data_IF_950217469163
#
_entry.id   IF_950217469163
#
_cell.length_a   1.000
_cell.length_b   1.000
_cell.length_c   1.000
_cell.angle_alpha   90.00
_cell.angle_beta   90.00
_cell.angle_gamma   90.00
#
_symmetry.space_group_name_H-M   'P 1'
#
loop_
_entity.id
_entity.type
_entity.pdbx_description
1 polymer ?
#
# COMPACT_ATOMS: atom_id res chain seq x y z
N UNK A 1 -45.83 -51.78 0.40
CA UNK A 1 -46.59 -49.73 1.10
C UNK A 1 -45.12 -49.18 1.29
N UNK A 2 -45.04 -49.39 2.76
CA UNK A 2 -44.60 -48.68 3.47
C UNK A 2 -43.01 -48.15 3.04
N UNK A 3 -42.31 -49.20 3.10
CA UNK A 3 -40.99 -48.99 2.64
C UNK A 3 -41.25 -47.87 0.88
N UNK A 4 -41.41 -47.75 0.02
CA UNK A 4 -42.32 -46.82 -0.50
C UNK A 4 -42.15 -45.34 -0.28
N UNK A 5 -42.69 -45.48 0.82
CA UNK A 5 -43.01 -44.27 0.80
C UNK A 5 -41.76 -43.54 1.60
N UNK A 6 -41.65 -43.83 3.04
CA UNK A 6 -40.29 -44.11 3.35
C UNK A 6 -38.42 -43.19 2.22
N UNK A 7 -38.72 -44.40 0.89
CA UNK A 7 -37.71 -43.93 0.17
C UNK A 7 -37.87 -42.88 -0.61
N UNK A 8 -39.26 -42.84 -1.06
CA UNK A 8 -40.13 -41.58 -1.62
C UNK A 8 -39.62 -40.16 -0.89
N UNK A 9 -40.14 -40.24 0.46
CA UNK A 9 -39.92 -38.91 0.91
C UNK A 9 -38.69 -38.96 1.53
N UNK A 10 -37.70 -39.95 1.83
CA UNK A 10 -36.08 -39.67 1.43
C UNK A 10 -35.70 -38.72 0.67
N UNK A 11 -36.44 -38.87 -0.88
CA UNK A 11 -36.03 -38.30 -1.95
C UNK A 11 -36.33 -36.79 -2.20
N UNK A 12 -37.39 -37.16 -1.92
CA UNK A 12 -38.48 -35.65 -1.69
C UNK A 12 -37.35 -34.29 -0.43
N UNK A 13 -37.02 -34.84 0.15
CA UNK A 13 -36.17 -34.20 1.43
C UNK A 13 -34.62 -33.69 0.61
N UNK A 14 -34.16 -35.09 0.26
CA UNK A 14 -32.93 -34.62 -0.68
C UNK A 14 -32.72 -33.61 -1.66
N UNK A 15 -33.84 -33.73 -2.36
CA UNK A 15 -34.25 -32.31 -3.61
C UNK A 15 -34.36 -31.31 -2.69
N UNK A 16 -35.26 -31.13 -1.73
CA UNK A 16 -35.37 -30.10 -1.61
C UNK A 16 -34.05 -29.24 -0.37
N UNK A 17 -33.18 -30.22 0.66
CA UNK A 17 -32.19 -30.24 0.85
C UNK A 17 -31.02 -29.51 -0.50
N UNK A 18 -30.67 -30.34 -1.49
CA UNK A 18 -29.99 -29.66 -2.77
C UNK A 18 -30.58 -28.39 -2.96
N UNK A 19 -31.80 -27.78 -3.31
CA UNK A 19 -32.29 -26.58 -3.38
C UNK A 19 -31.93 -25.85 -2.68
N UNK A 20 -32.08 -26.26 -1.40
CA UNK A 20 -31.64 -25.55 -0.47
C UNK A 20 -29.99 -24.75 -0.36
N UNK A 21 -29.27 -26.04 -0.51
CA UNK A 21 -28.13 -26.00 -0.16
C UNK A 21 -27.29 -25.21 -1.74
N UNK A 22 -27.94 -25.18 -2.95
CA UNK A 22 -27.72 -24.12 -3.74
C UNK A 22 -27.77 -22.36 -3.39
N UNK A 23 -29.28 -22.46 -3.37
CA UNK A 23 -29.17 -21.03 -2.51
C UNK A 23 -28.50 -20.51 -1.32
N UNK A 24 -28.07 -20.89 -0.65
CA UNK A 24 -27.47 -21.12 0.54
C UNK A 24 -26.16 -20.89 0.04
N UNK A 25 -25.47 -20.93 -1.13
CA UNK A 25 -24.07 -21.37 -2.11
C UNK A 25 -24.38 -19.70 -2.26
N UNK A 26 -25.20 -19.51 -3.36
CA UNK A 26 -25.67 -18.19 -3.84
C UNK A 26 -24.93 -17.28 -3.34
N UNK A 27 -26.12 -17.04 -1.74
CA UNK A 27 -25.84 -16.40 -1.09
C UNK A 27 -24.31 -16.02 -0.35
N UNK A 28 -23.96 -17.26 -0.20
CA UNK A 28 -22.75 -17.21 0.43
C UNK A 28 -21.78 -16.50 -0.08
N UNK A 29 -21.63 -16.83 -1.61
CA UNK A 29 -20.84 -16.36 -2.88
C UNK A 29 -21.04 -14.41 -2.83
N UNK A 30 -22.22 -14.00 -2.58
CA UNK A 30 -22.65 -12.66 -2.72
C UNK A 30 -22.17 -12.40 -1.58
N UNK A 31 -22.24 -12.61 -0.52
CA UNK A 31 -21.25 -11.77 0.77
C UNK A 31 -20.31 -11.87 0.36
N UNK A 32 -19.63 -13.49 0.25
CA UNK A 32 -18.11 -13.08 -0.04
C UNK A 32 -17.88 -12.18 -0.60
N UNK A 33 -18.16 -11.54 -2.09
CA UNK A 33 -17.85 -10.58 -3.12
C UNK A 33 -17.76 -9.46 -2.62
N UNK A 34 -18.90 -9.14 -1.74
CA UNK A 34 -19.34 -7.75 -1.04
C UNK A 34 -18.14 -7.45 0.11
N UNK A 35 -17.77 -9.07 0.66
CA UNK A 35 -17.13 -8.81 1.90
C UNK A 35 -15.36 -8.46 1.11
N UNK A 36 -15.01 -9.04 -0.16
CA UNK A 36 -13.77 -8.75 -1.07
C UNK A 36 -13.76 -7.42 -1.19
N UNK A 37 -14.38 -6.63 -1.75
CA UNK A 37 -14.58 -5.56 -2.41
C UNK A 37 -14.73 -4.18 -1.03
N UNK A 38 -15.24 -4.57 -0.36
CA UNK A 38 -15.12 -3.65 0.93
C UNK A 38 -13.23 -3.75 1.52
N UNK A 39 -12.27 -5.05 1.64
CA UNK A 39 -11.59 -5.23 2.09
C UNK A 39 -10.67 -4.76 0.76
N UNK A 40 -11.15 -5.02 -0.25
CA UNK A 40 -10.18 -4.25 -1.70
C UNK A 40 -10.27 -2.86 -1.91
N UNK A 41 -11.63 -1.87 -1.49
CA UNK A 41 -11.48 -0.33 -1.27
C UNK A 41 -10.39 -0.34 0.02
N UNK A 42 -10.81 -0.84 0.82
CA UNK A 42 -9.97 -0.43 2.04
C UNK A 42 -8.09 -0.30 1.86
N UNK A 43 -8.27 -1.48 1.77
CA UNK A 43 -6.54 -1.99 0.84
C UNK A 43 -5.85 -0.80 -0.25
N UNK A 44 -6.80 -0.56 -1.03
CA UNK A 44 -6.55 0.37 -1.90
C UNK A 44 -6.11 1.89 -1.61
N UNK A 45 -6.93 2.33 -0.13
CA UNK A 45 -7.18 3.20 0.17
C UNK A 45 -5.48 3.65 1.20
N UNK A 46 -5.35 2.51 1.77
CA UNK A 46 -4.35 2.56 2.67
C UNK A 46 -2.93 2.46 1.44
N UNK A 47 -2.95 1.87 0.38
CA UNK A 47 -2.23 1.52 -0.55
C UNK A 47 -1.66 3.21 -1.29
N UNK A 48 -3.00 3.78 -1.95
CA UNK A 48 -2.40 5.22 -2.22
C UNK A 48 -2.17 6.40 -0.85
N UNK A 49 -2.46 6.26 -0.11
CA UNK A 49 -1.78 6.84 1.31
C UNK A 49 -0.34 6.06 1.19
N UNK A 50 0.28 5.17 1.69
CA UNK A 50 1.37 5.08 1.72
C UNK A 50 2.03 5.43 0.51
N UNK A 51 1.52 5.12 -0.52
CA UNK A 51 2.34 5.21 -1.52
C UNK A 51 2.47 6.89 -1.63
N UNK A 52 2.08 7.41 -1.48
CA UNK A 52 1.73 9.21 -1.50
C UNK A 52 3.11 9.82 -0.75
N UNK A 53 2.65 9.22 0.54
CA UNK A 53 3.91 9.38 1.81
C UNK A 53 5.01 8.99 1.61
N UNK A 54 5.17 7.24 0.87
CA UNK A 54 6.57 7.23 0.32
C UNK A 54 7.41 8.35 -0.77
N UNK A 55 6.38 8.30 -1.58
CA UNK A 55 6.64 9.69 -2.51
C UNK A 55 7.35 10.62 -1.68
N UNK A 56 6.51 11.73 -1.13
CA UNK A 56 6.91 12.42 -0.43
C UNK A 56 8.49 12.43 0.37
N UNK A 57 8.21 11.26 0.95
CA UNK A 57 9.64 10.95 2.06
C UNK A 57 10.87 10.86 0.68
N UNK A 58 10.37 9.81 -0.01
CA UNK A 58 11.81 9.91 -1.24
C UNK A 58 12.08 11.36 -1.97
N UNK A 59 11.23 11.98 -1.69
CA UNK A 59 11.71 13.43 -2.31
C UNK A 59 12.23 14.54 -1.70
N UNK A 60 11.88 14.02 -0.14
CA UNK A 60 12.32 15.02 0.93
C UNK A 60 14.01 14.44 0.99
N UNK A 61 14.34 13.41 1.19
CA UNK A 61 15.76 12.59 1.00
C UNK A 61 16.45 12.71 0.36
N UNK A 62 15.63 13.11 -1.46
CA UNK A 62 16.59 13.38 -2.36
C UNK A 62 16.56 15.07 -2.61
N UNK A 63 16.08 15.77 -1.96
CA UNK A 63 16.45 17.42 -1.81
C UNK A 63 17.56 17.43 -0.78
N UNK A 64 17.43 16.65 0.00
CA UNK A 64 18.66 17.04 1.02
C UNK A 64 19.63 16.22 0.85
N UNK A 65 19.82 15.13 0.13
CA UNK A 65 21.19 14.92 -0.50
C UNK A 65 21.24 15.64 -1.60
N UNK A 66 20.91 15.99 -2.82
CA UNK A 66 20.79 17.18 -3.07
C UNK A 66 21.26 18.67 -2.88
N UNK A 67 20.63 19.09 -1.59
CA UNK A 67 21.61 20.09 -1.27
C UNK A 67 22.93 19.92 -0.13
N UNK A 68 22.55 18.98 0.22
CA UNK A 68 24.32 18.47 1.07
C UNK A 68 25.40 18.37 -0.25
N UNK A 69 25.12 17.95 -1.17
CA UNK A 69 25.90 17.92 -2.35
C UNK A 69 26.19 19.24 -2.78
N UNK A 70 25.07 20.05 -2.65
CA UNK A 70 25.65 21.73 -3.33
C UNK A 70 26.13 22.56 -2.23
N UNK A 71 25.98 22.03 -0.85
CA UNK A 71 26.91 22.72 0.10
C UNK A 71 28.47 22.54 -0.14
N UNK A 72 28.60 21.19 -0.39
CA UNK A 72 30.25 20.30 -0.37
C UNK A 72 30.78 21.42 -1.69
N UNK A 73 29.64 21.49 -2.43
CA UNK A 73 30.65 22.44 -3.75
C UNK A 73 30.90 23.70 -3.72
N UNK A 74 30.14 24.54 -2.76
CA UNK A 74 29.72 25.52 -3.06
C UNK A 74 30.20 26.83 -0.91
N UNK A 75 30.69 26.39 -0.21
CA UNK A 75 30.75 27.02 0.90
C UNK A 75 32.48 27.25 0.91
N UNK A 76 32.49 28.60 0.11
CA UNK A 76 33.11 29.29 0.46
C UNK A 76 33.71 29.58 2.16
N UNK A 77 34.03 29.30 2.70
CA UNK A 77 33.99 29.96 4.47
C UNK A 77 35.66 30.70 4.33
N UNK A 78 34.92 32.37 4.41
CA UNK A 78 35.33 33.46 4.48
C UNK A 78 35.73 33.27 5.83
N UNK A 79 36.86 32.71 6.10
CA UNK A 79 37.27 32.46 7.71
C UNK A 79 37.76 34.46 7.38
N UNK A 80 37.63 34.86 8.60
CA UNK A 80 38.31 36.16 9.06
C UNK A 80 39.41 35.76 9.64
N UNK A 81 40.45 35.52 8.67
CA UNK A 81 41.97 35.52 9.66
C UNK A 81 42.60 36.74 10.95
N UNK A 82 42.02 37.47 10.55
CA UNK A 82 42.46 38.84 11.36
C UNK A 82 42.98 39.78 10.18
N UNK A 83 42.53 40.73 10.08
CA UNK A 83 43.16 42.17 9.88
C UNK A 83 42.10 42.70 8.40
N UNK A 84 42.46 43.48 7.48
CA UNK A 84 41.36 44.28 6.66
C UNK A 84 41.57 43.25 5.01
N UNK A 85 41.65 41.58 5.04
CA UNK A 85 41.99 41.81 4.25
C UNK A 85 40.72 39.95 4.20
N UNK A 86 39.81 39.75 3.41
CA UNK A 86 38.91 38.21 3.29
C UNK A 86 39.18 37.42 2.45
N UNK A 87 39.70 36.65 2.03
CA UNK A 87 39.78 35.68 1.46
C UNK A 87 39.55 34.55 1.67
N UNK A 88 38.62 34.26 0.21
CA UNK A 88 37.73 32.95 -0.08
C UNK A 88 38.82 31.98 -0.46
N UNK A 89 39.00 30.94 0.46
CA UNK A 89 39.30 29.87 0.31
C UNK A 89 38.18 28.89 -0.61
N UNK A 90 38.50 28.30 -1.62
CA UNK A 90 37.65 27.49 -2.46
C UNK A 90 37.89 26.93 -3.65
N UNK A 91 39.28 26.16 -4.00
CA UNK A 91 39.60 25.66 -4.97
C UNK A 91 40.27 24.31 -4.32
N UNK A 92 39.05 23.05 -4.40
CA UNK A 92 40.00 21.78 -5.59
C UNK A 92 40.85 20.57 -4.97
N UNK A 93 40.07 20.15 -3.39
CA UNK A 93 40.47 19.05 -3.60
C UNK A 93 40.27 17.73 -4.49
N UNK A 94 41.08 17.71 -5.45
CA UNK A 94 41.06 16.55 -6.72
C UNK A 94 41.06 15.37 -6.23
N UNK A 95 40.44 14.06 -5.57
CA UNK A 95 40.75 12.78 -5.50
C UNK A 95 39.67 11.97 -5.62
#
# INVERSE_FOLDING_TARGET
MVKEFAARNGSALRSLAAIGATLAAIAAVIVGAVLAVVFAATVAVIAIMSSALLALAGLALRARRTARARRDDGVIEARHLGGHHWVAYGWNERS
#
